data_IF_726903117231
#
_entry.id   IF_726903117231
#
_cell.length_a   1.000
_cell.length_b   1.000
_cell.length_c   1.000
_cell.angle_alpha   90.00
_cell.angle_beta   90.00
_cell.angle_gamma   90.00
#
_symmetry.space_group_name_H-M   'P 1'
#
loop_
_entity.id
_entity.type
_entity.pdbx_description
1 polymer ?
#
# COMPACT_ATOMS: atom_id res chain seq x y z
N UNK A 1 -10.78 -33.66 8.97
CA UNK A 1 -9.70 -32.83 8.20
C UNK A 1 -10.12 -31.56 7.27
N UNK A 2 -10.28 -30.81 7.60
CA UNK A 2 -10.82 -29.77 6.47
C UNK A 2 -9.98 -28.31 6.94
N UNK A 3 -8.42 -28.67 6.73
CA UNK A 3 -7.50 -27.77 7.05
C UNK A 3 -6.24 -27.45 6.57
N UNK A 4 -6.14 -28.16 5.10
CA UNK A 4 -5.10 -27.96 4.15
C UNK A 4 -5.06 -27.10 3.05
N UNK A 5 -6.61 -26.91 2.47
CA UNK A 5 -6.97 -25.91 1.31
C UNK A 5 -7.28 -24.40 1.93
N UNK A 6 -7.59 -24.14 2.85
CA UNK A 6 -8.23 -22.80 3.57
C UNK A 6 -6.87 -22.33 3.94
N UNK A 7 -6.03 -22.54 4.74
CA UNK A 7 -4.48 -21.76 4.89
C UNK A 7 -3.67 -21.96 3.41
N UNK A 8 -4.15 -22.10 2.34
CA UNK A 8 -3.28 -21.91 1.50
C UNK A 8 -4.15 -20.76 0.14
N UNK A 9 -5.05 -20.56 0.52
CA UNK A 9 -6.28 -19.54 0.18
C UNK A 9 -5.78 -18.08 0.72
N UNK A 10 -5.62 -18.19 2.39
CA UNK A 10 -5.63 -17.13 3.07
C UNK A 10 -3.91 -16.43 2.63
N UNK A 11 -2.72 -17.74 2.88
CA UNK A 11 -1.48 -16.86 2.26
C UNK A 11 -1.79 -15.94 1.26
N UNK A 12 -1.90 -16.83 0.18
CA UNK A 12 -2.37 -15.55 -0.85
C UNK A 12 -2.86 -14.59 -1.06
N UNK A 13 -3.99 -14.32 -0.20
CA UNK A 13 -4.47 -12.87 -0.32
C UNK A 13 -4.00 -12.03 0.71
N UNK A 14 -2.64 -12.23 1.58
CA UNK A 14 -1.48 -11.41 2.17
C UNK A 14 -0.10 -11.04 1.79
N UNK A 15 -0.25 -11.81 0.41
CA UNK A 15 1.04 -11.45 -0.25
C UNK A 15 1.49 -9.53 -0.45
N UNK A 16 2.00 -8.92 0.28
CA UNK A 16 2.32 -7.69 -0.17
C UNK A 16 2.86 -7.41 -1.37
N UNK A 17 2.74 -6.18 -2.02
CA UNK A 17 3.38 -5.47 -2.99
C UNK A 17 4.02 -3.88 -2.76
N UNK A 18 4.91 -3.95 -2.95
CA UNK A 18 5.40 -2.44 -1.83
C UNK A 18 5.02 -1.51 -3.71
N UNK A 19 4.64 -0.68 -2.79
CA UNK A 19 4.38 0.66 -4.13
C UNK A 19 5.44 1.90 -3.72
N UNK A 20 6.20 2.09 -3.14
CA UNK A 20 7.22 3.24 -3.00
C UNK A 20 8.27 2.85 -2.09
N UNK A 21 9.47 3.43 -2.89
CA UNK A 21 10.76 3.40 -2.61
C UNK A 21 11.45 4.96 -2.02
N UNK A 22 12.14 5.12 -1.17
CA UNK A 22 13.33 6.23 -1.47
C UNK A 22 14.95 5.91 -1.15
N UNK A 23 15.41 6.78 -1.83
CA UNK A 23 16.84 6.17 -1.53
C UNK A 23 18.01 7.87 -1.37
N UNK A 24 19.15 7.38 -1.02
CA UNK A 24 19.68 8.87 -0.82
C UNK A 24 20.18 10.08 -2.30
N UNK A 25 20.04 8.88 -3.22
CA UNK A 25 20.08 9.86 -4.66
C UNK A 25 18.47 10.79 -5.11
N UNK A 26 17.70 10.39 -4.48
CA UNK A 26 16.33 11.12 -4.28
C UNK A 26 16.58 12.31 -3.64
N UNK A 27 17.49 12.14 -2.40
CA UNK A 27 17.46 13.80 -1.63
C UNK A 27 18.45 14.60 -2.43
N UNK A 28 19.51 13.76 -2.98
CA UNK A 28 20.34 14.37 -3.75
C UNK A 28 19.70 15.25 -4.91
N UNK A 29 18.91 14.19 -5.69
CA UNK A 29 18.37 14.97 -6.38
C UNK A 29 17.40 16.36 -6.35
N UNK A 30 16.62 16.28 -4.74
CA UNK A 30 15.68 16.89 -4.59
C UNK A 30 16.88 18.13 -4.15
N UNK A 31 18.16 18.13 -3.95
CA UNK A 31 18.36 19.29 -3.75
C UNK A 31 18.88 19.85 -1.94
N UNK A 32 19.06 18.07 -1.33
CA UNK A 32 19.45 17.94 -0.41
C UNK A 32 20.99 18.04 -0.24
N UNK A 33 21.72 17.71 0.89
CA UNK A 33 22.81 17.40 1.17
C UNK A 33 22.86 16.29 1.73
N UNK A 34 23.61 14.84 0.61
CA UNK A 34 23.16 13.70 1.69
C UNK A 34 24.65 13.50 2.36
N UNK A 35 25.62 14.02 2.40
CA UNK A 35 27.14 13.38 3.29
C UNK A 35 27.15 12.97 4.65
N UNK A 36 25.94 13.66 5.45
CA UNK A 36 25.60 13.31 6.91
C UNK A 36 24.80 11.94 6.91
N UNK A 37 23.95 11.45 6.03
CA UNK A 37 22.80 10.73 5.87
C UNK A 37 23.18 9.23 6.03
N UNK A 38 22.98 8.60 7.18
CA UNK A 38 23.25 7.50 7.47
C UNK A 38 21.63 6.40 7.06
N UNK A 39 22.05 5.07 7.19
CA UNK A 39 20.46 4.24 6.98
C UNK A 39 19.47 4.27 8.20
N UNK A 40 20.12 4.84 9.20
CA UNK A 40 19.42 5.00 10.95
C UNK A 40 18.15 6.52 9.50
N UNK A 41 18.78 7.40 9.52
CA UNK A 41 18.01 8.55 8.86
C UNK A 41 17.22 7.91 7.74
N UNK A 42 17.38 7.63 7.11
CA UNK A 42 16.99 7.05 5.89
C UNK A 42 15.97 5.76 6.16
N UNK A 43 16.07 5.39 7.60
CA UNK A 43 14.74 4.56 7.48
C UNK A 43 13.51 5.43 8.45
N UNK A 44 14.18 6.18 9.20
CA UNK A 44 12.86 7.02 9.57
C UNK A 44 12.23 8.22 8.59
N UNK A 45 13.19 8.17 7.52
CA UNK A 45 12.71 9.48 6.29
C UNK A 45 11.64 8.18 5.76
N UNK A 46 11.79 6.87 5.35
CA UNK A 46 11.00 5.95 4.55
C UNK A 46 9.91 5.77 5.30
N UNK A 47 9.75 5.48 6.66
CA UNK A 47 8.93 5.23 7.52
C UNK A 47 7.77 6.64 7.99
N UNK A 48 8.41 8.25 7.37
CA UNK A 48 7.29 8.81 7.48
C UNK A 48 6.81 9.28 6.01
N UNK A 49 7.44 9.15 5.48
CA UNK A 49 7.13 8.99 3.46
C UNK A 49 5.46 7.96 3.36
N UNK A 50 5.99 6.84 4.09
CA UNK A 50 5.20 5.92 4.08
C UNK A 50 3.43 6.55 4.50
N UNK A 51 3.90 6.80 6.03
CA UNK A 51 2.88 7.32 6.75
C UNK A 51 2.61 8.76 5.89
N UNK A 52 2.82 8.99 5.52
CA UNK A 52 2.26 10.20 4.50
C UNK A 52 1.66 9.79 3.57
N UNK A 53 1.88 9.02 2.31
CA UNK A 53 1.21 8.34 1.30
C UNK A 53 0.20 7.72 1.80
N UNK A 54 0.05 6.92 2.95
CA UNK A 54 -1.62 6.41 3.44
C UNK A 54 -2.63 7.09 3.62
N UNK A 55 -1.85 8.31 4.78
CA UNK A 55 -2.81 9.15 4.87
C UNK A 55 -3.50 10.20 3.89
N UNK A 56 -2.58 10.63 3.10
CA UNK A 56 -3.06 11.85 2.49
C UNK A 56 -4.08 11.26 0.67
N UNK A 57 -3.35 9.72 0.07
CA UNK A 57 -3.74 9.65 -0.75
C UNK A 57 -3.80 8.42 -1.12
N UNK A 58 -3.40 7.24 -0.57
CA UNK A 58 -3.00 5.60 -0.62
C UNK A 58 -4.85 5.40 -1.00
N UNK A 59 -5.50 5.49 0.19
CA UNK A 59 -6.74 5.23 0.41
C UNK A 59 -8.23 5.72 -0.57
N UNK A 60 -7.38 7.12 -1.48
CA UNK A 60 -8.56 7.60 -2.14
C UNK A 60 -7.77 6.72 -3.76
N UNK A 61 -6.62 7.03 -4.08
CA UNK A 61 -5.90 6.28 -5.43
C UNK A 61 -6.65 4.55 -5.53
N UNK A 62 -6.45 3.77 -4.41
CA UNK A 62 -6.82 2.80 -4.37
C UNK A 62 -7.96 2.05 -5.12
N UNK A 63 -8.98 2.68 -4.63
CA UNK A 63 -10.36 2.32 -5.66
C UNK A 63 -10.81 3.08 -7.01
N UNK A 64 -9.78 4.22 -7.27
CA UNK A 64 -9.91 4.41 -8.39
C UNK A 64 -8.54 3.72 -9.66
N UNK A 65 -7.60 3.52 -9.00
CA UNK A 65 -6.86 2.65 -9.45
C UNK A 65 -7.39 0.62 -10.10
N UNK A 66 -7.88 0.47 -9.05
CA UNK A 66 -8.72 -0.69 -8.94
C UNK A 66 -9.49 -0.86 -9.88
N UNK A 67 -10.59 0.41 -10.02
CA UNK A 67 -11.43 0.38 -11.46
C UNK A 67 -11.02 0.98 -12.25
N UNK A 68 -9.68 1.25 -12.96
CA UNK A 68 -8.98 1.67 -13.78
C UNK A 68 -8.70 0.32 -14.49
N UNK A 69 -7.75 -0.54 -13.43
CA UNK A 69 -7.24 -2.05 -14.16
C UNK A 69 -8.46 -2.96 -14.12
N UNK A 70 -9.62 -2.36 -14.06
CA UNK A 70 -10.99 -3.50 -14.44
C UNK A 70 -11.02 -4.07 -13.19
N UNK A 71 -11.08 -4.42 -12.08
CA UNK A 71 -11.19 -4.57 -10.77
C UNK A 71 -12.40 -4.57 -10.25
N UNK A 72 -13.61 -5.32 -10.31
CA UNK A 72 -14.96 -5.13 -9.90
C UNK A 72 -15.16 -4.93 -8.80
N UNK A 73 -15.77 -3.88 -7.85
CA UNK A 73 -16.38 -3.62 -6.46
C UNK A 73 -17.49 -4.92 -6.73
N UNK A 74 -17.58 -5.95 -5.13
CA UNK A 74 -18.79 -6.42 -5.22
C UNK A 74 -19.84 -5.29 -5.32
N UNK A 75 -20.91 -5.92 -5.72
CA UNK A 75 -22.46 -5.55 -5.81
C UNK A 75 -22.07 -5.43 -3.78
N UNK A 76 -23.12 -4.10 -3.75
CA UNK A 76 -23.69 -3.34 -2.96
C UNK A 76 -24.84 -4.25 -2.64
N UNK A 77 -24.81 -5.31 -1.35
CA UNK A 77 -26.37 -6.25 -1.06
C UNK A 77 -26.76 -5.30 -0.62
N UNK A 78 -27.89 -4.21 -1.04
CA UNK A 78 -28.97 -3.90 -0.44
C UNK A 78 -29.90 -4.67 0.19
N UNK A 79 -29.59 -4.40 2.08
CA UNK A 79 -30.46 -5.17 2.23
C UNK A 79 -32.01 -4.57 3.14
N UNK A 80 -32.55 -3.94 1.53
CA UNK A 80 -33.78 -3.96 2.05
C UNK A 80 -34.78 -4.97 0.67
N UNK A 81 -34.75 -5.83 1.56
CA UNK A 81 -36.33 -6.88 1.52
C UNK A 81 -36.45 -7.75 2.51
N UNK A 82 -37.17 -7.40 3.22
CA UNK A 82 -38.18 -7.76 4.41
C UNK A 82 -39.51 -7.25 4.43
N UNK A 83 -40.43 -6.94 3.39
CA UNK A 83 -41.66 -6.95 3.67
C UNK A 83 -42.34 -8.24 2.66
#
# INVERSE_FOLDING_TARGET
MKSGIEIKKEQKLFKEFPITSVCRYDLEDAGFDIKNVDDDIMEDLASRMSEAYRELIFWIDLPILAEYAGIKKHKEVNEKTKE
#
